data_IF_276410563996
#
_entry.id   IF_276410563996
#
_cell.length_a   1.000
_cell.length_b   1.000
_cell.length_c   1.000
_cell.angle_alpha   90.00
_cell.angle_beta   90.00
_cell.angle_gamma   90.00
#
_symmetry.space_group_name_H-M   'P 1'
#
loop_
_entity.id
_entity.type
_entity.pdbx_description
1 polymer ?
#
# COMPACT_ATOMS: atom_id res chain seq x y z
N UNK A 1 0.07 -10.77 14.92
CA UNK A 1 -0.99 -11.29 15.64
C UNK A 1 -2.28 -11.76 14.56
N UNK A 2 -2.56 -10.94 13.48
CA UNK A 2 -3.83 -11.77 13.04
C UNK A 2 -3.46 -12.38 11.95
N UNK A 3 -2.14 -12.32 11.32
CA UNK A 3 -1.55 -13.41 10.21
C UNK A 3 -1.18 -15.02 11.27
N UNK A 4 -1.00 -14.82 12.81
CA UNK A 4 -1.02 -16.37 12.88
C UNK A 4 -2.36 -16.86 13.75
N UNK A 5 -3.52 -15.66 13.87
CA UNK A 5 -5.16 -16.32 13.96
C UNK A 5 -6.00 -16.49 12.41
N UNK A 6 -5.32 -16.14 11.75
CA UNK A 6 -6.46 -15.68 10.38
C UNK A 6 -5.88 -17.39 9.19
N UNK A 7 -4.40 -17.93 9.53
CA UNK A 7 -4.09 -18.89 8.49
C UNK A 7 -3.90 -18.36 7.28
N UNK A 8 -2.64 -17.81 6.96
CA UNK A 8 -1.21 -17.37 5.59
C UNK A 8 -1.94 -18.79 4.63
N UNK A 9 -2.64 -19.43 4.80
CA UNK A 9 -2.82 -20.36 3.95
C UNK A 9 -3.98 -20.28 2.74
N UNK A 10 -4.99 -19.36 3.85
CA UNK A 10 -6.17 -19.47 2.85
C UNK A 10 -6.25 -17.78 2.16
N UNK A 11 -6.90 -17.55 1.01
CA UNK A 11 -6.90 -16.79 0.36
C UNK A 11 -7.36 -14.92 0.95
N UNK A 12 -8.55 -15.50 2.18
CA UNK A 12 -9.11 -14.60 3.44
C UNK A 12 -8.13 -13.94 4.57
N UNK A 13 -7.00 -15.13 4.62
CA UNK A 13 -6.14 -14.54 5.87
C UNK A 13 -5.02 -13.24 4.78
N UNK A 14 -4.85 -13.53 3.41
CA UNK A 14 -3.73 -12.60 2.73
C UNK A 14 -4.85 -11.19 2.42
N UNK A 15 -6.06 -11.27 1.99
CA UNK A 15 -6.85 -10.07 2.15
C UNK A 15 -7.19 -9.52 3.45
N UNK A 16 -7.50 -9.82 4.51
CA UNK A 16 -7.55 -9.55 6.17
C UNK A 16 -6.13 -8.56 5.97
N UNK A 17 -4.71 -9.32 5.79
CA UNK A 17 -3.82 -8.40 6.14
C UNK A 17 -3.94 -7.37 5.17
N UNK A 18 -4.27 -7.52 3.90
CA UNK A 18 -3.78 -6.37 3.05
C UNK A 18 -4.73 -5.15 3.44
N UNK A 19 -6.18 -5.63 3.64
CA UNK A 19 -6.83 -5.10 3.87
C UNK A 19 -6.89 -3.69 5.13
N UNK A 20 -6.42 -4.75 6.37
CA UNK A 20 -5.91 -4.04 8.13
C UNK A 20 -4.60 -2.93 8.02
N UNK A 21 -3.91 -3.52 6.90
CA UNK A 21 -2.23 -2.68 6.61
C UNK A 21 -2.60 -1.35 5.89
N UNK A 22 -3.72 -1.78 4.95
CA UNK A 22 -4.21 -0.97 3.88
C UNK A 22 -4.84 0.55 3.85
N UNK A 23 -5.84 0.16 4.82
CA UNK A 23 -7.11 0.90 5.13
C UNK A 23 -6.41 2.18 5.45
N UNK A 24 -5.35 2.03 6.92
CA UNK A 24 -4.93 3.29 7.69
C UNK A 24 -3.98 4.02 6.47
N UNK A 25 -3.20 3.30 5.44
CA UNK A 25 -2.34 4.13 4.45
C UNK A 25 -3.52 4.80 3.54
N UNK A 26 -4.55 4.23 2.91
CA UNK A 26 -5.01 4.79 1.84
C UNK A 26 -5.75 5.93 2.62
N UNK A 27 -6.11 5.98 3.58
CA UNK A 27 -6.69 7.26 4.62
C UNK A 27 -5.69 8.52 4.50
N UNK A 28 -4.56 7.87 4.73
CA UNK A 28 -3.53 8.93 4.89
C UNK A 28 -3.31 9.32 3.30
N UNK A 29 -3.38 8.75 2.05
CA UNK A 29 -3.36 9.04 1.04
C UNK A 29 -4.05 9.72 0.58
N UNK A 30 -5.58 9.40 0.56
CA UNK A 30 -6.89 10.64 0.63
C UNK A 30 -6.54 11.90 1.39
N UNK A 31 -6.24 12.00 2.88
CA UNK A 31 -5.47 13.44 3.16
C UNK A 31 -4.08 13.90 2.29
N UNK A 32 -3.44 13.81 1.77
CA UNK A 32 -2.41 13.80 1.18
C UNK A 32 -3.07 14.73 -0.41
N UNK A 33 -4.10 14.40 -0.66
CA UNK A 33 -4.63 14.62 -1.77
C UNK A 33 -5.72 15.76 -1.35
N UNK A 34 -5.56 16.79 -0.39
CA UNK A 34 -6.70 17.80 0.20
C UNK A 34 -5.52 19.08 -0.05
N UNK A 35 -6.63 19.54 -1.02
CA UNK A 35 -5.80 21.01 -1.18
C UNK A 35 -4.55 20.55 -2.32
N UNK A 36 -4.41 19.69 -2.59
CA UNK A 36 -3.57 19.51 -4.26
C UNK A 36 -4.09 19.83 -5.31
N UNK A 37 -3.07 20.04 -6.11
CA UNK A 37 -3.53 20.28 -7.40
C UNK A 37 -3.61 19.16 -8.36
N UNK A 38 -4.97 20.01 -9.58
CA UNK A 38 -5.32 18.13 -10.45
C UNK A 38 -3.97 17.92 -10.61
N UNK A 39 -2.83 18.62 -10.90
CA UNK A 39 -1.96 17.28 -12.00
C UNK A 39 -1.05 17.10 -10.57
N UNK A 40 -1.10 17.51 -9.65
CA UNK A 40 -0.32 16.94 -8.22
C UNK A 40 -1.31 15.40 -8.03
N UNK A 41 -2.63 15.74 -7.50
CA UNK A 41 -3.48 14.68 -7.71
C UNK A 41 -3.50 13.49 -8.62
N UNK A 42 -3.42 13.83 -10.06
CA UNK A 42 -2.91 12.85 -11.31
C UNK A 42 -1.88 12.17 -11.14
N UNK A 43 -0.58 13.12 -11.14
CA UNK A 43 0.66 12.26 -10.36
C UNK A 43 1.14 11.36 -9.14
N UNK A 44 0.09 12.15 -8.00
CA UNK A 44 0.32 10.80 -7.21
C UNK A 44 -0.59 9.86 -7.18
N UNK A 45 -1.58 9.91 -7.87
CA UNK A 45 -2.40 8.57 -7.77
C UNK A 45 -2.04 7.48 -9.22
N UNK A 46 -1.43 8.09 -9.97
CA UNK A 46 -0.68 7.83 -11.26
C UNK A 46 0.80 6.45 -10.67
N UNK A 47 1.32 7.83 -10.04
CA UNK A 47 2.72 7.03 -9.11
C UNK A 47 2.00 5.71 -7.68
N UNK A 48 1.12 5.68 -7.18
CA UNK A 48 0.80 4.79 -6.46
C UNK A 48 0.23 3.93 -7.27
N UNK A 49 -1.20 3.67 -8.13
CA UNK A 49 -1.24 2.71 -8.97
C UNK A 49 0.21 1.41 -9.68
N UNK A 50 0.96 2.94 -10.56
CA UNK A 50 1.91 1.84 -10.54
C UNK A 50 2.85 1.08 -10.20
N UNK A 51 3.18 1.71 -8.22
CA UNK A 51 3.54 0.86 -7.09
C UNK A 51 2.56 -0.30 -6.71
N UNK A 52 1.13 0.07 -7.05
CA UNK A 52 0.40 -1.01 -6.58
C UNK A 52 0.33 -2.45 -7.38
N UNK A 53 0.80 -1.81 -8.55
CA UNK A 53 0.03 -2.91 -9.52
C UNK A 53 1.07 -4.55 -10.02
N UNK A 54 2.42 -3.77 -9.73
CA UNK A 54 3.12 -5.40 -9.16
C UNK A 54 3.34 -6.20 -8.17
N UNK A 55 3.03 -5.33 -7.29
CA UNK A 55 2.57 -5.56 -5.39
C UNK A 55 1.01 -6.68 -5.52
N UNK A 56 0.47 -5.88 -6.39
CA UNK A 56 -1.28 -6.84 -6.34
C UNK A 56 -1.23 -8.31 -7.54
N UNK A 57 -0.29 -7.95 -8.87
CA UNK A 57 0.10 -9.03 -9.42
C UNK A 57 0.91 -10.23 -8.63
N UNK A 58 2.03 -9.65 -7.74
CA UNK A 58 2.39 -10.78 -7.25
C UNK A 58 1.83 -11.30 -6.34
N UNK A 59 0.69 -10.62 -5.55
CA UNK A 59 0.27 -11.24 -4.18
C UNK A 59 -1.35 -12.09 -5.02
N UNK A 60 -1.30 -11.83 -6.24
CA UNK A 60 -2.62 -12.55 -6.99
C UNK A 60 -2.00 -13.77 -7.83
N UNK A 61 -0.59 -14.13 -8.10
CA UNK A 61 -0.18 -15.02 -8.59
C UNK A 61 0.59 -16.32 -7.54
N UNK A 62 0.92 -15.55 -6.06
CA UNK A 62 1.18 -16.44 -4.76
C UNK A 62 -0.12 -17.35 -4.41
N UNK A 63 -1.24 -16.54 -4.46
CA UNK A 63 -2.82 -16.71 -4.63
C UNK A 63 -3.21 -17.52 -5.16
N UNK A 64 -2.69 -17.70 -6.33
CA UNK A 64 -3.34 -18.89 -7.74
C UNK A 64 -2.50 -20.13 -6.99
N UNK A 65 -1.51 -19.89 -6.69
CA UNK A 65 -0.64 -21.24 -6.75
C UNK A 65 -1.58 -21.71 -5.43
N UNK A 66 -1.85 -20.96 -4.49
CA UNK A 66 -2.84 -22.01 -3.37
C UNK A 66 -3.81 -22.07 -3.41
N UNK A 67 -4.34 -21.56 -4.26
CA UNK A 67 -6.21 -21.71 -4.52
C UNK A 67 -6.67 -22.21 -6.25
N UNK A 68 -7.02 -23.02 -6.14
CA UNK A 68 -7.46 -23.41 -7.42
C UNK A 68 -8.72 -23.14 -8.29
N UNK A 69 -9.04 -21.58 -7.96
CA UNK A 69 -9.74 -20.56 -8.91
C UNK A 69 -9.05 -19.61 -8.87
N UNK A 70 -9.17 -19.01 -10.07
CA UNK A 70 -8.89 -17.64 -10.70
C UNK A 70 -9.84 -16.64 -10.63
N UNK A 71 -10.95 -17.09 -10.55
CA UNK A 71 -12.27 -16.06 -10.64
C UNK A 71 -12.41 -15.81 -9.04
N UNK A 72 -12.22 -16.53 -8.21
CA UNK A 72 -12.32 -15.83 -6.58
C UNK A 72 -10.50 -15.13 -6.05
N UNK A 73 -10.10 -15.13 -6.94
CA UNK A 73 -8.38 -14.78 -6.29
C UNK A 73 -9.16 -12.69 -6.95
N UNK A 74 -9.39 -13.19 -8.40
CA UNK A 74 -9.89 -12.03 -9.37
C UNK A 74 -11.24 -11.26 -8.10
N UNK A 75 -12.20 -12.03 -7.86
CA UNK A 75 -13.08 -11.16 -6.94
C UNK A 75 -12.91 -10.69 -5.53
N UNK A 76 -11.87 -11.39 -4.88
CA UNK A 76 -10.91 -11.07 -3.49
C UNK A 76 -10.24 -9.63 -4.31
N UNK A 77 -9.58 -9.37 -5.16
CA UNK A 77 -8.53 -8.37 -5.52
C UNK A 77 -9.87 -7.13 -5.75
N UNK A 78 -10.72 -7.72 -6.58
CA UNK A 78 -11.48 -6.25 -7.03
C UNK A 78 -12.12 -5.96 -5.53
N UNK A 79 -12.36 -6.78 -4.57
CA UNK A 79 -12.85 -6.26 -3.28
C UNK A 79 -11.81 -5.39 -2.77
N UNK A 80 -11.14 -5.77 -2.18
CA UNK A 80 -9.89 -4.90 -1.43
C UNK A 80 -9.45 -3.29 -2.40
N UNK A 81 -9.50 -3.59 -3.62
CA UNK A 81 -9.74 -2.26 -4.71
C UNK A 81 -10.58 -1.64 -4.07
N UNK A 82 -11.73 -1.98 -4.04
CA UNK A 82 -12.87 -1.46 -3.54
C UNK A 82 -13.11 -1.18 -2.34
N UNK A 83 -12.78 -1.72 -1.53
CA UNK A 83 -12.99 -1.00 0.33
C UNK A 83 -11.64 0.13 0.36
N UNK A 84 -10.42 -0.39 -0.40
CA UNK A 84 -9.26 0.78 0.01
C UNK A 84 -9.39 1.75 -0.75
N UNK A 85 -10.05 1.78 -2.04
CA UNK A 85 -10.17 3.20 -2.56
C UNK A 85 -11.33 3.57 -1.75
N UNK A 86 -12.71 3.06 -1.46
CA UNK A 86 -13.00 3.72 -0.54
C UNK A 86 -12.43 4.39 0.16
N UNK A 87 -11.62 4.09 1.42
CA UNK A 87 -10.88 4.63 2.44
C UNK A 87 -10.09 5.53 2.27
N UNK A 88 -9.52 5.63 0.64
CA UNK A 88 -9.27 7.38 0.79
C UNK A 88 -9.92 7.94 -0.01
N UNK A 89 -11.10 8.00 -0.11
CA UNK A 89 -12.56 8.83 -0.18
C UNK A 89 -12.85 9.59 0.70
N UNK A 90 -13.52 8.19 1.39
CA UNK A 90 -13.63 8.87 3.18
C UNK A 90 -12.16 9.76 3.55
N UNK A 91 -11.05 8.92 3.57
CA UNK A 91 -10.23 10.24 4.11
C UNK A 91 -10.21 11.66 3.93
N UNK A 92 -10.23 11.94 2.25
CA UNK A 92 -10.12 12.94 1.96
C UNK A 92 -11.49 14.01 2.13
N UNK A 93 -12.60 13.45 1.91
CA UNK A 93 -13.72 13.91 2.32
C UNK A 93 -14.08 14.76 4.19
N UNK A 94 -13.43 13.21 4.88
CA UNK A 94 -14.17 13.38 6.36
C UNK A 94 -13.18 14.13 6.96
N UNK A 95 -11.62 14.08 6.59
CA UNK A 95 -10.40 14.66 7.10
C UNK A 95 -10.51 16.29 6.28
N UNK A 96 -11.10 16.77 5.25
CA UNK A 96 -11.44 17.85 4.85
C UNK A 96 -10.92 18.91 5.69
N UNK A 97 -11.44 19.06 6.55
CA UNK A 97 -12.36 20.14 7.68
C UNK A 97 -11.03 20.09 9.16
N UNK A 98 -10.44 19.18 9.35
CA UNK A 98 -9.07 18.82 10.35
C UNK A 98 -7.99 19.80 10.33
N UNK A 99 -7.27 19.87 11.82
CA UNK A 99 -6.61 20.86 11.38
C UNK A 99 -5.12 20.52 10.92
N UNK A 100 -4.59 21.12 10.26
CA UNK A 100 -3.24 20.19 9.68
C UNK A 100 -2.84 20.15 10.87
N UNK A 101 -2.19 19.97 12.06
CA UNK A 101 -1.72 19.39 13.16
C UNK A 101 -2.17 17.81 13.17
N UNK A 102 -3.86 17.52 13.59
CA UNK A 102 -4.13 15.68 13.44
C UNK A 102 -3.62 15.71 12.01
N UNK A 103 -3.56 16.42 10.88
CA UNK A 103 -3.35 15.70 9.56
C UNK A 103 -2.08 15.13 9.60
N UNK A 104 -0.96 16.19 10.01
CA UNK A 104 0.47 15.47 10.43
C UNK A 104 0.29 14.40 11.25
N UNK A 105 -0.40 14.35 12.25
CA UNK A 105 -0.14 12.60 13.29
C UNK A 105 -0.49 11.57 12.40
N UNK A 106 -1.61 12.11 11.74
CA UNK A 106 -2.20 10.55 10.99
C UNK A 106 -1.51 10.42 9.66
N UNK A 107 -0.68 11.36 9.12
CA UNK A 107 0.85 11.02 8.19
C UNK A 107 1.69 10.12 8.72
N UNK A 108 2.14 10.50 9.93
CA UNK A 108 3.82 10.12 10.46
C UNK A 108 3.10 8.70 11.10
N UNK A 109 1.88 8.61 11.54
CA UNK A 109 1.24 6.89 12.08
C UNK A 109 1.33 6.43 10.84
N UNK A 110 0.52 6.71 9.86
CA UNK A 110 0.71 6.10 8.28
C UNK A 110 1.98 5.64 7.70
N UNK A 111 3.02 6.82 7.31
CA UNK A 111 4.52 6.43 7.73
C UNK A 111 4.91 5.06 8.62
N UNK A 112 4.72 5.64 9.90
CA UNK A 112 5.13 4.24 10.71
C UNK A 112 4.80 2.83 10.42
N UNK A 113 3.32 2.84 9.95
CA UNK A 113 2.90 1.55 9.81
C UNK A 113 3.50 0.97 8.09
N UNK A 114 3.37 2.19 7.08
CA UNK A 114 4.52 1.90 5.76
C UNK A 114 5.80 0.93 6.38
N UNK A 115 6.27 1.77 7.01
CA UNK A 115 7.68 0.96 7.98
C UNK A 115 7.85 -0.30 8.09
N UNK A 116 6.45 0.04 9.17
CA UNK A 116 6.16 -1.46 9.97
C UNK A 116 6.01 -2.79 8.68
N UNK A 117 5.07 -2.72 7.84
CA UNK A 117 4.62 -3.72 6.51
C UNK A 117 6.30 -3.90 5.99
N UNK A 118 7.31 -3.00 5.55
CA UNK A 118 8.06 -3.19 4.82
C UNK A 118 9.15 -4.11 5.65
N UNK A 119 9.65 -3.56 7.11
CA UNK A 119 10.06 -4.46 7.94
C UNK A 119 9.75 -6.13 8.45
N UNK A 120 8.58 -6.04 8.25
CA UNK A 120 7.93 -7.23 8.64
C UNK A 120 7.72 -8.07 7.68
N UNK A 121 7.52 -8.00 6.27
CA UNK A 121 7.00 -8.66 5.25
C UNK A 121 7.70 -8.57 4.19
N UNK A 122 7.80 -7.45 3.67
CA UNK A 122 8.65 -7.36 2.10
C UNK A 122 9.83 -7.52 2.12
N UNK A 123 10.82 -7.02 3.17
CA UNK A 123 12.11 -7.13 2.81
C UNK A 123 12.52 -8.44 3.60
N UNK A 124 11.94 -9.45 4.62
CA UNK A 124 11.92 -10.59 5.18
C UNK A 124 11.86 -11.88 4.06
N UNK A 125 10.87 -11.46 2.80
CA UNK A 125 10.57 -12.34 1.94
C UNK A 125 11.26 -11.57 0.78
N UNK A 126 12.45 -10.38 0.24
CA UNK A 126 12.78 -10.59 -0.64
C UNK A 126 14.09 -10.65 -0.29
N UNK A 127 14.70 -10.86 0.60
CA UNK A 127 16.20 -10.98 0.68
C UNK A 127 16.00 -12.88 1.12
N UNK A 128 14.98 -13.38 1.11
CA UNK A 128 15.25 -14.61 1.32
C UNK A 128 15.14 -15.29 -0.21
N UNK A 129 14.59 -14.61 -1.12
CA UNK A 129 14.77 -14.69 -2.83
C UNK A 129 16.21 -14.69 -3.42
N UNK A 130 16.83 -12.83 -3.01
CA UNK A 130 17.84 -12.49 -3.30
C UNK A 130 18.71 -11.52 -2.80
N UNK A 131 19.63 -11.54 -1.76
CA UNK A 131 20.41 -10.63 -0.90
C UNK A 131 20.82 -9.46 -1.53
N UNK A 132 21.54 -9.99 -2.68
CA UNK A 132 22.59 -8.99 -3.10
C UNK A 132 21.38 -7.75 -4.34
N UNK A 133 20.79 -8.37 -4.65
CA UNK A 133 19.64 -7.39 -5.66
C UNK A 133 18.79 -6.87 -5.30
N UNK A 134 18.05 -7.35 -4.06
CA UNK A 134 17.35 -6.46 -2.94
C UNK A 134 17.26 -5.52 -2.50
N UNK A 135 19.19 -5.82 -2.22
CA UNK A 135 19.52 -4.33 -1.14
C UNK A 135 19.82 -3.26 -2.75
N UNK A 136 20.47 -3.74 -3.70
CA UNK A 136 20.66 -2.82 -4.59
C UNK A 136 19.08 -2.40 -5.42
N UNK A 137 18.17 -3.04 -5.50
CA UNK A 137 16.73 -2.01 -5.63
C UNK A 137 16.24 -1.15 -4.86
N UNK A 138 16.33 -2.01 -3.25
CA UNK A 138 16.13 -1.18 -2.52
C UNK A 138 16.81 0.55 -2.53
N UNK A 139 18.20 0.42 -2.75
CA UNK A 139 18.91 1.50 -2.33
C UNK A 139 18.40 2.57 -3.67
N UNK A 140 18.15 1.74 -4.84
CA UNK A 140 18.25 2.46 -6.44
C UNK A 140 16.67 3.55 -5.87
N UNK A 141 15.36 2.64 -5.67
CA UNK A 141 14.51 2.66 -5.54
C UNK A 141 13.78 4.35 -4.38
N UNK A 142 14.99 4.55 -3.33
CA UNK A 142 14.59 5.55 -1.98
C UNK A 142 15.77 6.30 -2.73
N UNK A 143 16.77 6.29 -3.54
CA UNK A 143 17.70 7.40 -3.89
C UNK A 143 16.61 8.41 -5.49
N UNK A 144 15.58 7.61 -6.60
CA UNK A 144 14.89 8.15 -7.22
C UNK A 144 13.69 8.09 -6.79
N UNK A 145 13.35 8.08 -5.47
CA UNK A 145 11.97 8.77 -4.60
C UNK A 145 12.75 10.12 -4.46
N UNK A 146 13.75 9.96 -3.46
CA UNK A 146 14.19 11.30 -2.98
C UNK A 146 14.46 12.01 -4.25
N UNK A 147 15.12 11.86 -5.22
CA UNK A 147 15.51 12.63 -6.53
C UNK A 147 14.09 13.07 -6.80
N UNK A 148 13.15 12.50 -7.26
CA UNK A 148 11.81 12.88 -7.59
C UNK A 148 11.12 14.04 -6.80
N UNK A 149 11.30 13.54 -5.22
CA UNK A 149 10.94 14.53 -4.14
C UNK A 149 11.53 16.34 -4.46
N UNK A 150 12.74 16.21 -5.26
CA UNK A 150 13.16 17.46 -5.33
C UNK A 150 12.99 18.18 -6.30
N UNK A 151 12.59 17.28 -7.53
CA UNK A 151 11.90 18.27 -8.89
C UNK A 151 10.42 18.65 -8.36
N UNK A 152 9.75 18.02 -7.49
CA UNK A 152 8.36 18.96 -6.94
C UNK A 152 8.46 20.01 -6.16
N UNK A 153 9.26 20.40 -6.37
CA UNK A 153 9.64 21.88 -4.55
C UNK A 153 9.84 23.02 -5.94
#
# INVERSE_FOLDING_TARGET
LVKKKWGSQSGGGLLAAITLDGIPENLALGVALIGASPLSVAALSGSILLSNLPEAAGGAKEMSNDTNSKKKVLWLWVGTALILSAAALIGNYVLADVSKEYLNYIKCFAGGAVVASLALEVFPKSFQKDKYWTGVATTIGLVLALYLNTLGE
#
